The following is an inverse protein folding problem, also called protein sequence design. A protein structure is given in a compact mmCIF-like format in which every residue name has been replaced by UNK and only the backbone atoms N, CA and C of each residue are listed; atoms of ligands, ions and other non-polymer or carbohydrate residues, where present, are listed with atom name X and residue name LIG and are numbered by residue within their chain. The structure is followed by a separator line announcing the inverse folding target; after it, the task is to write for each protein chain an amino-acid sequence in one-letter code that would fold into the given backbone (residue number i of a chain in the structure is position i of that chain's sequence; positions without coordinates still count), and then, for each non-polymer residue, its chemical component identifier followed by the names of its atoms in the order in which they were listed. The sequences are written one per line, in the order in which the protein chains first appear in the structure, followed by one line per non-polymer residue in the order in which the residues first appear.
data_IF_159791294155
#
_entry.id   IF_159791294155
#
_cell.length_a   1.000
_cell.length_b   1.000
_cell.length_c   1.000
_cell.angle_alpha   90.00
_cell.angle_beta   90.00
_cell.angle_gamma   90.00
#
_symmetry.space_group_name_H-M   'P 1'
#
loop_
_entity.id
_entity.type
_entity.pdbx_description
1 polymer ?
#
# COMPACT_ATOMS: atom_id res chain seq x y z
N UNK A 1 -18.48 17.67 28.70
CA UNK A 1 -17.69 16.28 28.75
C UNK A 1 -18.82 15.19 28.69
N UNK A 2 -18.93 13.82 28.20
CA UNK A 2 -19.71 12.84 28.28
C UNK A 2 -19.42 12.24 29.40
N UNK A 3 -20.35 12.14 30.01
CA UNK A 3 -20.55 11.94 32.13
C UNK A 3 -20.48 10.00 31.89
N UNK A 4 -19.77 9.00 31.31
CA UNK A 4 -19.93 7.45 31.36
C UNK A 4 -17.94 7.59 31.71
N UNK A 5 -17.85 6.14 32.33
CA UNK A 5 -16.63 5.38 31.81
C UNK A 5 -16.53 4.53 30.57
N UNK A 6 -15.64 4.37 30.15
CA UNK A 6 -15.30 4.09 28.84
C UNK A 6 -15.32 2.29 29.38
N UNK A 7 -16.15 1.61 29.10
CA UNK A 7 -16.20 0.05 28.75
C UNK A 7 -14.80 -1.02 28.10
N UNK A 8 -14.11 -1.29 28.33
CA UNK A 8 -12.83 -2.16 27.58
C UNK A 8 -13.20 -3.00 27.61
N UNK A 9 -13.03 -3.84 26.77
CA UNK A 9 -12.92 -5.44 26.69
C UNK A 9 -11.59 -5.83 27.20
N UNK A 10 -11.58 -6.91 26.93
CA UNK A 10 -10.21 -7.54 27.68
C UNK A 10 -9.51 -7.26 26.34
N UNK A 11 -9.71 -7.50 24.79
CA UNK A 11 -9.42 -6.88 23.52
C UNK A 11 -8.33 -5.60 23.98
N UNK A 12 -9.38 -4.58 23.91
CA UNK A 12 -9.01 -3.51 24.23
C UNK A 12 -7.51 -3.26 25.45
N UNK A 13 -8.10 -3.77 26.66
CA UNK A 13 -7.05 -3.98 27.78
C UNK A 13 -5.23 -4.73 26.76
N UNK A 14 -5.56 -5.80 26.07
CA UNK A 14 -4.39 -6.35 25.33
C UNK A 14 -3.89 -5.47 24.26
N UNK A 15 -4.84 -5.00 23.43
CA UNK A 15 -3.69 -3.86 22.41
C UNK A 15 -3.27 -2.77 23.55
N UNK A 16 -3.80 -2.62 24.61
CA UNK A 16 -2.99 -1.30 25.38
C UNK A 16 -1.60 -1.62 25.86
N UNK A 17 -1.22 -3.32 26.35
CA UNK A 17 -0.29 -3.92 27.51
C UNK A 17 -1.16 -3.64 28.52
N UNK A 18 -2.43 -3.61 28.95
CA UNK A 18 -3.09 -3.71 30.00
C UNK A 18 -3.50 -5.36 30.69
N UNK A 19 -3.73 -5.26 32.04
CA UNK A 19 -4.34 -6.12 32.59
C UNK A 19 -5.90 -6.77 32.20
N UNK A 20 -6.27 -7.81 32.00
CA UNK A 20 -8.20 -8.08 31.60
C UNK A 20 -8.95 -7.36 32.68
N UNK A 21 -10.00 -6.19 32.04
CA UNK A 21 -10.84 -6.00 33.33
C UNK A 21 -10.76 -4.44 33.58
N UNK A 22 -9.38 -4.08 32.93
CA UNK A 22 -9.24 -2.46 33.06
C UNK A 22 -9.79 -1.41 32.41
N UNK A 23 -10.13 -0.67 33.46
CA UNK A 23 -11.20 0.56 32.99
C UNK A 23 -10.87 1.53 32.94
N UNK A 24 -10.15 2.39 31.95
CA UNK A 24 -10.01 3.92 32.03
C UNK A 24 -11.11 5.08 31.97
N UNK A 25 -10.48 5.74 32.67
CA UNK A 25 -11.39 7.03 32.39
C UNK A 25 -11.25 7.93 31.03
N UNK A 26 -11.84 8.26 30.26
CA UNK A 26 -12.28 8.91 29.04
C UNK A 26 -10.85 9.46 28.68
N UNK A 27 -10.12 10.01 29.99
CA UNK A 27 -9.04 11.35 29.55
C UNK A 27 -7.58 10.10 29.43
N UNK A 28 -7.64 9.32 30.71
CA UNK A 28 -6.73 8.27 30.11
C UNK A 28 -6.75 7.29 28.83
N UNK A 29 -8.14 6.97 28.33
CA UNK A 29 -7.97 6.21 27.24
C UNK A 29 -7.34 7.26 26.34
N UNK A 30 -7.55 8.74 26.27
CA UNK A 30 -6.99 9.77 25.48
C UNK A 30 -5.65 9.82 25.46
N UNK A 31 -5.00 10.23 26.80
CA UNK A 31 -3.29 9.52 27.42
C UNK A 31 -2.77 8.42 26.36
N UNK A 32 -3.48 7.53 26.12
CA UNK A 32 -2.75 6.37 25.14
C UNK A 32 -2.56 6.99 23.91
N UNK A 33 -3.28 7.72 23.46
CA UNK A 33 -2.68 8.20 22.23
C UNK A 33 -2.10 9.00 22.22
N UNK A 34 -0.78 8.43 20.69
CA UNK A 34 0.45 9.45 20.51
C UNK A 34 -0.01 11.14 20.60
N UNK A 35 0.87 12.05 21.12
CA UNK A 35 1.01 13.93 20.86
C UNK A 35 0.45 14.07 20.00
N UNK A 36 0.46 13.62 18.94
CA UNK A 36 -0.09 13.94 17.06
C UNK A 36 -1.19 13.61 17.36
N UNK A 37 -1.97 12.44 17.62
CA UNK A 37 -3.08 11.72 17.58
C UNK A 37 -3.96 12.11 18.60
N UNK A 38 -3.60 13.08 19.81
CA UNK A 38 -4.51 13.56 20.53
C UNK A 38 -5.50 14.41 20.50
N UNK A 39 -5.50 15.31 19.47
CA UNK A 39 -6.04 16.31 19.23
C UNK A 39 -7.21 15.69 18.37
N UNK A 40 -6.52 14.71 17.54
CA UNK A 40 -7.49 14.44 15.92
C UNK A 40 -8.90 13.19 16.90
N UNK A 41 -8.40 12.51 17.56
CA UNK A 41 -9.05 11.26 18.94
C UNK A 41 -10.15 11.95 19.64
N UNK A 42 -9.70 13.83 19.99
CA UNK A 42 -10.70 13.98 20.49
C UNK A 42 -12.10 14.52 20.10
N UNK A 43 -11.22 15.36 19.46
CA UNK A 43 -12.42 16.28 18.39
C UNK A 43 -13.08 15.21 17.61
N UNK A 44 -13.00 14.14 16.81
CA UNK A 44 -13.70 13.37 16.62
C UNK A 44 -14.75 12.40 17.68
N UNK A 45 -14.38 11.69 19.07
CA UNK A 45 -15.01 11.29 19.80
C UNK A 45 -15.69 12.82 20.79
N UNK A 46 -15.68 13.70 20.70
CA UNK A 46 -16.37 14.84 20.99
C UNK A 46 -17.50 14.92 20.34
N UNK A 47 -17.37 15.29 18.48
CA UNK A 47 -18.24 14.96 17.67
C UNK A 47 -19.42 14.21 18.04
N UNK A 48 -18.92 12.97 17.93
CA UNK A 48 -19.79 11.45 17.95
C UNK A 48 -20.53 11.56 19.40
N UNK A 49 -19.87 12.02 20.52
CA UNK A 49 -20.89 12.18 21.51
C UNK A 49 -21.93 13.48 21.24
N UNK A 50 -21.93 14.42 20.81
CA UNK A 50 -22.39 15.99 20.87
C UNK A 50 -23.57 16.07 19.76
N UNK A 51 -23.00 15.56 18.78
CA UNK A 51 -23.45 15.11 17.21
C UNK A 51 -24.35 14.26 16.55
N UNK A 52 -23.53 12.69 17.26
CA UNK A 52 -24.13 11.57 16.80
C UNK A 52 -23.44 11.45 15.21
N UNK A 53 -22.38 12.22 15.22
CA UNK A 53 -21.48 11.88 13.99
C UNK A 53 -20.54 10.45 14.21
N UNK A 54 -20.84 9.67 13.13
CA UNK A 54 -19.20 8.27 13.62
C UNK A 54 -18.08 9.08 12.93
N UNK A 55 -17.08 8.69 13.59
CA UNK A 55 -15.71 8.22 13.09
C UNK A 55 -15.18 6.74 12.65
N UNK A 56 -14.25 7.01 12.14
CA UNK A 56 -12.71 6.03 11.31
C UNK A 56 -11.73 6.46 11.36
N UNK A 57 -11.10 5.96 11.94
CA UNK A 57 -9.69 7.34 12.32
C UNK A 57 -8.43 5.79 12.57
N UNK A 58 -7.45 5.94 11.71
CA UNK A 58 -5.90 5.25 12.13
C UNK A 58 -5.06 6.53 12.70
N UNK A 59 -5.14 5.31 13.84
CA UNK A 59 -4.34 6.86 15.30
C UNK A 59 -3.13 6.05 15.37
N UNK A 60 -2.12 6.36 15.98
CA UNK A 60 -1.09 6.17 16.65
C UNK A 60 -1.51 6.01 17.91
N UNK A 61 -1.12 4.79 19.11
CA UNK A 61 -1.34 4.72 20.59
C UNK A 61 0.15 4.47 20.58
N UNK A 62 0.54 4.59 21.90
CA UNK A 62 1.43 4.13 23.11
C UNK A 62 1.25 3.41 23.96
N UNK A 63 1.51 2.36 23.85
CA UNK A 63 0.79 1.28 25.19
C UNK A 63 1.22 1.30 26.69
N UNK A 64 0.91 1.15 26.88
CA UNK A 64 1.55 0.87 28.65
C UNK A 64 2.87 0.86 29.11
N UNK A 65 3.26 -0.19 27.99
CA UNK A 65 4.55 -0.85 27.82
C UNK A 65 5.75 0.33 27.50
N UNK A 66 5.15 1.16 26.40
CA UNK A 66 5.72 2.35 26.02
C UNK A 66 6.01 1.81 24.18
N UNK A 67 5.40 0.85 23.80
CA UNK A 67 5.44 0.67 22.56
C UNK A 67 4.58 1.23 21.71
N UNK A 68 5.02 1.99 20.60
CA UNK A 68 4.37 2.42 19.39
C UNK A 68 3.45 1.57 18.66
N UNK A 69 1.84 1.18 18.30
CA UNK A 69 1.12 0.81 18.09
C UNK A 69 0.43 1.79 17.01
N UNK A 70 -0.33 1.40 15.65
CA UNK A 70 -1.30 1.70 14.87
C UNK A 70 -2.19 1.17 15.61
N UNK A 71 -3.20 1.93 15.71
CA UNK A 71 -5.00 1.27 15.55
C UNK A 71 -6.11 1.82 14.53
N UNK A 72 -7.14 1.26 14.25
CA UNK A 72 -7.66 1.32 13.85
C UNK A 72 -9.02 1.71 14.59
N UNK A 73 -9.85 3.02 14.69
CA UNK A 73 -10.34 3.21 16.04
C UNK A 73 -11.64 3.74 15.07
N UNK A 74 -13.02 2.67 15.58
CA UNK A 74 -14.45 3.38 15.28
C UNK A 74 -15.61 3.54 15.94
N UNK A 75 -15.91 4.56 16.24
CA UNK A 75 -16.85 5.18 17.05
C UNK A 75 -18.39 5.47 16.37
N UNK A 76 -19.38 5.08 16.66
CA UNK A 76 -21.03 5.38 16.47
C UNK A 76 -21.34 5.29 17.85
N UNK A 77 -22.18 6.51 18.24
CA UNK A 77 -23.29 7.41 18.66
C UNK A 77 -24.52 6.41 18.60
N UNK A 78 -25.04 5.61 20.21
CA UNK A 78 -25.96 5.09 20.15
C UNK A 78 -27.14 6.26 21.22
N UNK A 79 -28.30 5.97 20.54
CA UNK A 79 -29.67 6.43 20.98
C UNK A 79 -30.76 5.73 21.38
N UNK A 80 -31.40 6.76 22.32
CA UNK A 80 -32.15 5.97 23.28
C UNK A 80 -33.72 6.23 22.12
N UNK A 81 -34.89 5.83 22.90
CA UNK A 81 -36.05 5.70 22.53
C UNK A 81 -36.56 6.93 21.91
N UNK A 82 -36.15 8.17 22.92
CA UNK A 82 -36.55 9.51 22.75
C UNK A 82 -35.34 10.02 21.85
N UNK A 83 -34.38 9.27 20.66
CA UNK A 83 -33.44 9.64 19.97
C UNK A 83 -32.09 10.74 20.81
N UNK A 84 -31.82 10.69 21.71
CA UNK A 84 -31.04 11.42 22.50
C UNK A 84 -29.92 10.88 23.07
N UNK A 85 -28.71 11.23 22.65
CA UNK A 85 -27.64 9.98 22.54
C UNK A 85 -26.75 9.62 24.05
N UNK A 86 -27.07 8.57 24.10
CA UNK A 86 -26.45 7.91 25.63
C UNK A 86 -25.49 7.53 25.85
N UNK A 87 -24.71 6.98 24.63
CA UNK A 87 -23.14 6.33 24.67
C UNK A 87 -22.57 6.19 23.55
N UNK A 88 -21.91 6.13 23.33
CA UNK A 88 -20.40 5.72 22.26
C UNK A 88 -20.35 4.47 22.56
N UNK A 89 -20.09 3.90 21.41
CA UNK A 89 -19.78 2.34 20.78
C UNK A 89 -19.18 1.98 19.64
N UNK A 90 -18.58 1.38 19.95
CA UNK A 90 -16.58 1.07 18.62
C UNK A 90 -16.08 -0.11 19.18
N UNK A 91 -15.02 -0.22 17.99
CA UNK A 91 -14.09 -1.07 17.88
C UNK A 91 -13.15 -0.42 18.09
N UNK A 92 -11.49 -1.65 18.78
CA UNK A 92 -10.50 -0.70 18.29
C UNK A 92 -9.15 -1.98 17.36
N UNK A 93 -8.98 -1.86 16.29
CA UNK A 93 -8.14 -2.71 16.20
C UNK A 93 -6.31 -2.35 16.27
N UNK A 94 -5.61 -3.29 15.97
CA UNK A 94 -4.37 -3.32 15.81
C UNK A 94 -4.04 -3.24 14.73
N UNK A 95 -3.48 -2.49 14.30
CA UNK A 95 -3.27 -2.43 12.68
C UNK A 95 -1.61 -2.31 12.45
N UNK A 96 -0.79 -2.32 13.26
CA UNK A 96 0.48 -1.90 13.15
C UNK A 96 1.33 -3.38 12.13
N UNK A 97 0.84 -4.33 11.96
CA UNK A 97 1.65 -5.35 11.36
C UNK A 97 1.40 -5.01 9.99
N UNK A 98 -0.01 -4.37 9.54
CA UNK A 98 -0.70 -4.16 8.62
C UNK A 98 -0.23 -3.43 7.82
N UNK A 99 0.38 -2.11 8.47
CA UNK A 99 1.23 -0.97 8.08
C UNK A 99 2.47 -1.37 7.70
N UNK A 100 2.81 -1.67 8.68
CA UNK A 100 4.39 -2.64 8.15
C UNK A 100 4.60 -3.39 7.47
N UNK A 101 3.79 -4.13 6.90
CA UNK A 101 3.85 -4.82 5.82
C UNK A 101 3.50 -3.96 4.39
N UNK A 102 2.68 -3.38 4.64
CA UNK A 102 2.42 -2.55 3.24
C UNK A 102 3.91 -1.21 3.35
N UNK A 103 4.35 -1.31 4.12
CA UNK A 103 5.44 -0.13 3.96
C UNK A 103 6.84 -1.14 3.76
N UNK A 104 7.28 -2.46 4.12
CA UNK A 104 7.76 -3.40 3.36
C UNK A 104 7.70 -3.29 2.22
N UNK A 105 6.57 -3.28 1.95
CA UNK A 105 6.03 -3.76 0.22
C UNK A 105 6.29 -2.49 -0.58
N UNK A 106 6.07 -1.19 -0.35
CA UNK A 106 6.45 -0.07 -1.12
C UNK A 106 8.05 0.31 -1.09
N UNK A 107 8.62 -0.26 0.17
CA UNK A 107 10.10 0.23 0.01
C UNK A 107 11.31 -1.05 -0.84
N UNK A 108 10.69 -2.19 -1.08
CA UNK A 108 10.71 -3.23 -1.94
C UNK A 108 10.97 -2.98 -3.26
N UNK A 109 9.05 -2.72 -3.76
CA UNK A 109 9.13 -2.52 -5.18
C UNK A 109 10.05 -1.04 -5.51
N UNK A 110 10.19 -0.17 -4.54
CA UNK A 110 10.91 1.07 -4.98
C UNK A 110 12.14 1.21 -5.08
N UNK A 111 13.21 0.28 -4.10
CA UNK A 111 14.54 -1.03 -4.45
C UNK A 111 14.19 -1.28 -5.58
N UNK A 112 13.65 -2.06 -5.86
CA UNK A 112 13.25 -3.03 -7.24
C UNK A 112 13.58 -2.15 -8.13
N UNK A 113 12.86 -1.17 -8.27
CA UNK A 113 12.87 0.17 -9.55
C UNK A 113 14.28 0.62 -9.61
N UNK A 114 14.81 1.17 -8.33
CA UNK A 114 15.99 1.65 -8.25
C UNK A 114 16.90 0.88 -8.93
N UNK A 115 16.73 -0.45 -8.76
CA UNK A 115 18.07 -1.21 -9.29
C UNK A 115 18.26 -1.77 -10.87
N UNK A 116 16.75 -1.56 -10.60
CA UNK A 116 16.46 -2.26 -12.38
C UNK A 116 17.16 -0.97 -13.23
N UNK A 117 16.61 0.36 -12.68
CA UNK A 117 16.86 1.39 -13.73
C UNK A 117 18.49 1.47 -13.74
N UNK A 118 19.07 1.04 -12.73
CA UNK A 118 20.52 1.93 -13.08
C UNK A 118 21.11 1.05 -13.67
N UNK A 119 20.36 -0.16 -13.93
CA UNK A 119 21.52 -1.61 -14.91
C UNK A 119 21.91 -0.70 -16.46
N UNK A 120 22.86 -0.73 -16.38
CA UNK A 120 23.37 -0.44 -18.06
C UNK A 120 23.31 -0.96 -19.46
N UNK A 121 22.28 -1.91 -19.67
CA UNK A 121 22.04 -3.17 -20.60
C UNK A 121 20.26 -2.70 -20.31
N UNK A 122 20.01 -2.67 -21.78
CA UNK A 122 18.19 -2.65 -21.77
C UNK A 122 17.70 -4.02 -20.98
N UNK A 123 16.60 -3.49 -20.41
CA UNK A 123 16.11 -4.67 -19.82
C UNK A 123 14.38 -4.04 -19.87
N UNK A 124 13.26 -5.31 -20.32
CA UNK A 124 12.15 -4.94 -20.39
C UNK A 124 11.43 -6.72 -19.69
N UNK A 125 10.44 -6.17 -19.72
CA UNK A 125 9.24 -7.72 -19.21
C UNK A 125 8.19 -7.15 -19.75
N UNK A 126 7.16 -8.35 -19.97
CA UNK A 126 6.28 -8.76 -21.14
C UNK A 126 5.64 -10.01 -20.00
N UNK A 127 4.24 -9.82 -20.49
CA UNK A 127 3.07 -10.76 -19.69
C UNK A 127 2.82 -11.46 -20.63
N UNK A 128 2.11 -12.36 -20.47
CA UNK A 128 1.59 -13.82 -21.52
C UNK A 128 0.84 -13.09 -22.64
N UNK A 129 0.39 -11.94 -22.40
CA UNK A 129 -0.24 -11.59 -23.62
C UNK A 129 0.88 -10.68 -24.72
N UNK A 130 2.11 -10.87 -24.40
CA UNK A 130 3.08 -9.73 -24.76
C UNK A 130 2.88 -8.81 -25.05
N UNK A 131 2.24 -8.05 -23.84
CA UNK A 131 2.62 -6.51 -23.37
C UNK A 131 3.87 -6.08 -22.68
N UNK A 132 4.28 -4.73 -22.94
CA UNK A 132 5.17 -4.50 -21.92
C UNK A 132 4.66 -4.43 -20.36
N UNK A 133 5.27 -4.88 -19.37
CA UNK A 133 5.21 -4.51 -17.81
C UNK A 133 6.31 -3.73 -17.42
N UNK A 134 7.46 -3.64 -18.02
CA UNK A 134 8.17 -2.88 -17.55
C UNK A 134 9.18 -2.46 -18.53
N UNK A 135 9.91 -1.06 -17.92
CA UNK A 135 10.90 -0.66 -19.51
C UNK A 135 12.04 -0.08 -18.66
N UNK A 136 13.17 -0.18 -18.93
CA UNK A 136 14.48 0.37 -17.74
C UNK A 136 14.56 1.70 -18.99
N UNK A 137 14.89 2.53 -18.27
CA UNK A 137 15.41 4.05 -18.96
C UNK A 137 16.56 3.34 -20.15
N UNK A 138 17.61 2.71 -19.87
CA UNK A 138 17.96 1.88 -20.74
C UNK A 138 17.66 1.41 -22.10
N UNK A 139 16.43 0.34 -21.87
CA UNK A 139 15.71 -0.12 -23.05
C UNK A 139 15.22 0.77 -23.65
N UNK A 140 14.62 2.39 -22.98
CA UNK A 140 13.94 3.06 -23.85
C UNK A 140 15.21 3.63 -24.91
N UNK A 141 16.14 4.40 -24.15
CA UNK A 141 17.55 4.59 -24.94
C UNK A 141 17.42 3.41 -26.18
N UNK A 142 17.73 2.34 -25.96
CA UNK A 142 17.90 1.71 -26.81
C UNK A 142 16.82 1.18 -28.15
N UNK A 143 15.88 0.93 -27.94
CA UNK A 143 14.40 0.71 -28.52
C UNK A 143 13.57 1.98 -29.05
N UNK A 144 14.37 3.72 -28.62
CA UNK A 144 13.91 4.88 -28.68
C UNK A 144 12.90 5.19 -29.13
N UNK A 145 11.86 4.85 -27.58
CA UNK A 145 10.45 4.59 -27.66
C UNK A 145 10.45 4.75 -26.06
N UNK A 146 9.72 6.29 -25.39
CA UNK A 146 9.59 6.36 -24.32
C UNK A 146 8.07 5.13 -23.30
N UNK A 147 9.01 4.84 -22.20
CA UNK A 147 8.14 3.77 -21.44
C UNK A 147 7.19 3.73 -21.62
N UNK A 148 6.60 5.04 -20.82
CA UNK A 148 4.87 5.15 -20.87
C UNK A 148 4.23 5.44 -22.76
N UNK A 149 5.24 5.09 -23.52
CA UNK A 149 4.57 4.35 -24.72
C UNK A 149 4.12 3.36 -24.78
N UNK A 150 5.47 2.88 -24.15
CA UNK A 150 5.58 0.83 -24.46
C UNK A 150 4.45 0.42 -23.30
N UNK A 151 4.42 0.88 -22.20
CA UNK A 151 4.19 0.11 -21.20
C UNK A 151 2.53 -0.45 -21.78
N UNK A 152 1.74 -1.57 -20.91
CA UNK A 152 0.17 -2.50 -21.62
C UNK A 152 0.02 -2.16 -23.28
N UNK A 153 1.31 -1.83 -23.82
CA UNK A 153 1.34 -2.13 -25.26
C UNK A 153 1.84 -3.61 -25.76
N UNK A 154 1.07 -4.25 -26.54
CA UNK A 154 1.34 -5.60 -27.35
C UNK A 154 2.93 -5.29 -28.03
N UNK A 155 4.13 -5.78 -27.78
CA UNK A 155 5.47 -5.96 -28.65
C UNK A 155 5.01 -6.29 -30.06
N UNK A 156 4.49 -7.39 -30.52
CA UNK A 156 4.38 -7.10 -31.41
C UNK A 156 3.50 -5.43 -32.53
N UNK A 157 2.78 -5.04 -31.85
CA UNK A 157 1.95 -3.60 -32.50
C UNK A 157 2.82 -2.80 -32.14
N UNK A 158 3.84 -2.41 -31.23
CA UNK A 158 5.08 -1.43 -30.76
C UNK A 158 6.04 -1.46 -31.85
N UNK A 159 6.63 -3.21 -32.38
CA UNK A 159 7.63 -3.06 -33.02
C UNK A 159 7.35 -4.17 -34.35
N UNK A 160 6.34 -3.90 -35.28
CA UNK A 160 5.58 -5.15 -35.83
C UNK A 160 7.12 -6.02 -37.09
N UNK A 161 7.98 -5.27 -37.27
CA UNK A 161 8.96 -6.30 -37.46
C UNK A 161 9.60 -7.31 -37.11
N UNK A 162 9.37 -7.63 -35.63
CA UNK A 162 9.90 -8.15 -35.09
C UNK A 162 9.54 -9.64 -35.04
N UNK A 163 8.24 -9.30 -35.42
CA UNK A 163 7.34 -10.73 -35.59
C UNK A 163 7.86 -11.22 -36.90
N UNK A 164 7.91 -12.61 -36.69
CA UNK A 164 8.73 -13.81 -38.08
C UNK A 164 10.11 -13.46 -38.37
N UNK A 165 10.98 -12.54 -37.11
CA UNK A 165 12.20 -12.61 -36.92
C UNK A 165 12.29 -13.56 -35.95
N UNK A 166 13.82 -13.77 -35.95
CA UNK A 166 15.02 -14.81 -34.94
C UNK A 166 14.24 -14.63 -33.43
N UNK A 167 13.87 -13.21 -33.59
CA UNK A 167 13.23 -12.35 -32.12
C UNK A 167 11.90 -13.19 -31.92
N UNK A 168 11.33 -13.36 -32.31
CA UNK A 168 10.08 -14.42 -32.33
C UNK A 168 9.90 -15.43 -32.30
N UNK A 169 10.88 -16.41 -33.05
CA UNK A 169 11.46 -17.46 -32.64
C UNK A 169 12.00 -17.61 -31.47
N UNK A 170 12.66 -16.88 -30.97
CA UNK A 170 13.37 -16.74 -29.95
C UNK A 170 12.66 -16.77 -28.05
N UNK A 171 11.84 -15.95 -28.53
CA UNK A 171 10.93 -15.42 -27.24
C UNK A 171 9.85 -16.67 -27.52
N UNK A 172 9.16 -17.36 -28.25
CA UNK A 172 8.74 -18.26 -28.35
C UNK A 172 9.29 -19.45 -27.70
N UNK A 173 10.31 -19.63 -28.38
CA UNK A 173 11.10 -20.47 -27.33
C UNK A 173 11.50 -20.39 -26.15
N UNK A 174 11.99 -19.59 -25.76
CA UNK A 174 11.50 -19.34 -24.09
C UNK A 174 10.63 -19.62 -23.19
N UNK A 175 9.57 -19.48 -23.84
CA UNK A 175 7.99 -19.52 -23.14
C UNK A 175 7.53 -20.83 -23.17
N UNK A 176 7.79 -21.60 -24.38
CA UNK A 176 7.08 -22.81 -24.54
C UNK A 176 8.09 -23.75 -24.01
N UNK A 177 9.20 -23.58 -23.81
CA UNK A 177 10.58 -24.19 -22.94
C UNK A 177 10.36 -24.28 -21.74
N UNK A 178 10.12 -22.46 -21.19
CA UNK A 178 10.60 -22.18 -20.23
C UNK A 178 11.84 -22.02 -19.31
N UNK A 179 12.75 -21.69 -20.66
CA UNK A 179 14.05 -21.63 -20.64
C UNK A 179 14.67 -20.35 -21.10
N UNK A 180 15.86 -20.11 -20.28
CA UNK A 180 16.20 -19.04 -20.61
C UNK A 180 16.96 -19.11 -21.88
N UNK A 181 16.59 -18.40 -23.07
CA UNK A 181 17.55 -18.37 -24.41
C UNK A 181 18.67 -17.36 -24.66
N UNK A 182 19.44 -17.17 -25.24
CA UNK A 182 20.24 -16.23 -25.71
C UNK A 182 20.60 -16.08 -27.02
N UNK A 183 20.73 -15.18 -27.33
CA UNK A 183 20.90 -15.01 -29.12
C UNK A 183 21.20 -13.43 -29.31
N UNK A 184 21.94 -13.38 -30.55
CA UNK A 184 22.42 -12.26 -31.32
C UNK A 184 21.37 -12.26 -32.74
N UNK A 185 20.77 -11.09 -32.44
CA UNK A 185 20.23 -10.83 -33.87
C UNK A 185 20.21 -9.20 -33.81
N UNK A 186 20.49 -8.57 -35.19
CA UNK A 186 20.57 -7.52 -35.70
C UNK A 186 18.94 -6.72 -35.99
N UNK A 187 18.59 -5.53 -35.42
CA UNK A 187 17.15 -5.04 -35.55
C UNK A 187 18.08 -3.82 -36.61
N UNK A 188 17.20 -4.08 -37.33
CA UNK A 188 17.30 -3.04 -38.63
C UNK A 188 16.68 -1.50 -38.89
N UNK A 189 15.73 -1.03 -37.95
CA UNK A 189 14.75 -0.61 -37.37
C UNK A 189 15.48 0.77 -36.12
N UNK A 190 16.43 0.16 -35.81
CA UNK A 190 17.51 0.80 -34.62
C UNK A 190 18.46 1.57 -34.95
N UNK A 191 18.75 1.27 -36.57
CA UNK A 191 19.70 2.28 -36.86
C UNK A 191 19.68 3.56 -37.24
N UNK A 192 18.19 3.86 -37.77
CA UNK A 192 18.31 5.39 -38.11
C UNK A 192 18.45 6.83 -37.72
N UNK A 193 19.87 6.57 -37.10
CA UNK A 193 20.55 7.85 -36.51
C UNK A 193 22.24 8.23 -36.60
N UNK A 194 22.48 7.55 -37.58
CA UNK A 194 24.16 7.92 -38.32
C UNK A 194 24.10 8.40 -39.86
N UNK A 195 23.78 9.51 -39.58
CA UNK A 195 24.19 10.68 -40.64
C UNK A 195 24.04 12.09 -40.17
#
# INVERSE_FOLDING_TARGET
MAVGLPNWSDEICRIHGLPAGFQPTVKQAIEFYAPSSQPRIQEVFNTCCQQGVSFDEELEVITYQGKHIWVRVIGKAVRDEQGQITQVQGSTQDITEQKQLREKLTKLAHRLTITLDSITDGFFTLDTDWCFTYVNPEAERILKRCGGELLGQRLWQSFPGVKGSRFDEEYQRAVSQQKSVHFEAFNPRLEGGWK
#
